data_IF_736073861845
#
_entry.id   IF_736073861845
#
_cell.length_a   1.000
_cell.length_b   1.000
_cell.length_c   1.000
_cell.angle_alpha   90.00
_cell.angle_beta   90.00
_cell.angle_gamma   90.00
#
_symmetry.space_group_name_H-M   'P 1'
#
loop_
_entity.id
_entity.type
_entity.pdbx_description
1 polymer ?
#
# COMPACT_ATOMS: atom_id res chain seq x y z
N UNK A 1 7.37 -21.42 9.57
CA UNK A 1 8.59 -20.43 10.08
C UNK A 1 7.96 -19.26 10.04
N UNK A 2 7.65 -18.47 10.90
CA UNK A 2 6.94 -17.38 11.45
C UNK A 2 7.83 -16.15 10.65
N UNK A 3 7.09 -15.61 9.78
CA UNK A 3 7.76 -14.78 8.61
C UNK A 3 7.69 -13.43 9.90
N UNK A 4 8.50 -12.47 9.77
CA UNK A 4 8.74 -11.07 10.31
C UNK A 4 7.70 -10.57 9.18
N UNK A 5 7.02 -9.16 9.85
CA UNK A 5 6.88 -8.17 9.08
C UNK A 5 8.35 -7.44 8.51
N UNK A 6 7.94 -6.21 7.54
CA UNK A 6 9.21 -5.59 6.92
C UNK A 6 9.06 -4.52 8.06
N UNK A 7 9.89 -3.75 8.92
CA UNK A 7 9.84 -2.43 9.34
C UNK A 7 9.24 -1.35 8.65
N UNK A 8 8.70 -0.68 9.48
CA UNK A 8 7.77 0.62 8.58
C UNK A 8 8.52 1.53 7.83
N UNK A 9 9.78 1.47 7.84
CA UNK A 9 11.27 2.25 7.74
C UNK A 9 11.53 1.51 6.10
N UNK A 10 11.60 -0.13 6.02
CA UNK A 10 11.95 -0.61 5.11
C UNK A 10 10.51 -0.60 3.94
N UNK A 11 9.43 -0.89 4.91
CA UNK A 11 8.28 -0.69 3.61
C UNK A 11 7.91 0.56 3.15
N UNK A 12 8.23 1.92 3.93
CA UNK A 12 8.46 3.12 3.12
C UNK A 12 8.98 3.09 2.18
N UNK A 13 10.42 3.04 2.22
CA UNK A 13 11.34 2.95 1.44
C UNK A 13 10.92 2.17 -0.23
N UNK A 14 10.03 1.18 -0.18
CA UNK A 14 9.69 0.15 -0.94
C UNK A 14 8.54 0.74 -1.71
N UNK A 15 7.92 1.70 -1.30
CA UNK A 15 6.78 1.69 -1.70
C UNK A 15 6.87 3.28 -2.34
N UNK A 16 7.76 3.73 -1.52
CA UNK A 16 8.61 5.22 -2.39
C UNK A 16 8.92 4.75 -3.17
N UNK A 17 9.66 3.75 -3.63
CA UNK A 17 10.42 2.74 -4.93
C UNK A 17 9.30 2.59 -5.74
N UNK A 18 8.30 1.95 -5.63
CA UNK A 18 7.10 1.71 -6.07
C UNK A 18 6.47 3.09 -6.76
N UNK A 19 6.06 4.02 -6.14
CA UNK A 19 5.58 4.91 -6.60
C UNK A 19 6.75 6.26 -7.67
N UNK A 20 8.00 5.88 -7.43
CA UNK A 20 8.83 6.95 -8.27
C UNK A 20 8.22 5.95 -9.63
N UNK A 21 8.58 4.70 -9.66
CA UNK A 21 8.07 3.88 -11.04
C UNK A 21 6.95 3.97 -11.49
N UNK A 22 5.85 4.03 -10.97
CA UNK A 22 4.33 3.96 -11.45
C UNK A 22 3.72 5.36 -11.73
N UNK A 23 4.28 6.21 -10.63
CA UNK A 23 3.82 7.64 -9.93
C UNK A 23 2.69 7.30 -9.40
N UNK A 24 2.30 8.34 -8.09
CA UNK A 24 1.32 8.21 -6.82
C UNK A 24 0.10 8.01 -7.02
N UNK A 25 -0.47 8.50 -8.21
CA UNK A 25 -2.29 8.54 -8.77
C UNK A 25 -2.08 6.80 -8.86
N UNK A 26 -1.41 6.37 -9.72
CA UNK A 26 -1.44 4.53 -9.80
C UNK A 26 -1.95 3.82 -8.28
N UNK A 27 -2.01 4.04 -7.27
CA UNK A 27 -1.22 4.09 -6.17
C UNK A 27 -2.54 4.22 -5.13
N UNK A 28 -3.29 5.02 -5.86
CA UNK A 28 -4.57 6.16 -5.20
C UNK A 28 -5.82 5.50 -5.83
N UNK A 29 -6.79 6.05 -5.39
CA UNK A 29 -8.05 6.08 -5.80
C UNK A 29 -9.21 6.90 -4.81
N UNK A 30 -10.08 7.28 -5.70
CA UNK A 30 -11.39 7.88 -4.59
C UNK A 30 -12.11 6.89 -4.39
N UNK A 31 -12.78 7.13 -3.20
CA UNK A 31 -13.64 6.38 -2.01
C UNK A 31 -14.50 5.18 -3.07
N UNK A 32 -14.83 3.99 -3.16
CA UNK A 32 -15.71 3.51 -3.74
C UNK A 32 -15.24 2.82 -5.23
N UNK A 33 -13.93 3.51 -5.82
CA UNK A 33 -13.05 3.78 -6.83
C UNK A 33 -12.01 2.47 -6.60
N UNK A 34 -11.09 2.35 -7.42
CA UNK A 34 -10.18 1.64 -7.70
C UNK A 34 -8.50 2.15 -8.03
N UNK A 35 -7.50 1.34 -7.86
CA UNK A 35 -6.35 2.18 -8.45
C UNK A 35 -5.78 1.34 -9.56
N UNK A 36 -4.65 1.89 -10.32
CA UNK A 36 -4.45 0.95 -11.10
C UNK A 36 -3.37 -0.41 -10.54
N UNK A 37 -2.75 0.15 -8.90
CA UNK A 37 -2.20 -1.22 -8.61
C UNK A 37 -2.30 -1.06 -7.21
N UNK A 38 -2.44 -2.11 -6.57
CA UNK A 38 -2.54 -2.54 -5.19
C UNK A 38 -1.34 -2.81 -4.64
N UNK A 39 -0.58 -2.80 -3.69
CA UNK A 39 0.47 -3.03 -2.82
C UNK A 39 0.19 -4.44 -2.09
N UNK A 40 0.71 -5.27 -1.77
CA UNK A 40 1.13 -6.52 -1.62
C UNK A 40 2.49 -6.81 -0.39
N UNK A 41 2.83 -7.27 0.35
CA UNK A 41 3.90 -7.72 0.91
C UNK A 41 4.33 -9.36 1.13
N UNK A 42 4.87 -9.96 0.28
CA UNK A 42 5.39 -11.24 0.26
C UNK A 42 7.03 -11.16 0.63
N UNK A 43 7.43 -12.04 2.14
CA UNK A 43 8.38 -12.16 2.58
C UNK A 43 9.56 -11.26 2.57
N UNK A 44 8.78 -9.98 3.21
CA UNK A 44 8.60 -8.93 3.44
C UNK A 44 9.67 -7.69 2.63
N UNK A 45 8.51 -8.12 1.73
CA UNK A 45 8.92 -7.56 0.00
C UNK A 45 7.46 -6.68 -0.32
N UNK A 46 7.58 -5.76 -0.04
CA UNK A 46 6.56 -4.71 -0.95
C UNK A 46 6.39 -4.97 -2.58
N UNK A 47 5.09 -5.50 -3.25
CA UNK A 47 5.02 -5.91 -5.02
C UNK A 47 3.33 -4.83 -4.85
N UNK A 48 3.98 -4.23 -6.31
CA UNK A 48 2.79 -3.56 -6.76
C UNK A 48 1.65 -4.72 -7.72
N UNK A 49 0.83 -5.27 -7.71
CA UNK A 49 0.52 -5.59 -8.56
C UNK A 49 -1.45 -4.87 -9.38
N UNK A 50 -0.97 -4.87 -10.70
CA UNK A 50 -1.83 -4.30 -11.47
C UNK A 50 -3.09 -4.95 -11.50
N UNK A 51 -4.41 -4.17 -11.94
CA UNK A 51 -5.78 -5.12 -12.25
C UNK A 51 -5.97 -6.31 -12.61
N UNK A 52 -5.31 -6.77 -13.79
CA UNK A 52 -5.07 -8.02 -14.44
C UNK A 52 -4.69 -8.85 -13.56
N UNK A 53 -4.04 -8.71 -11.84
CA UNK A 53 -3.09 -9.76 -11.64
C UNK A 53 -4.86 -10.40 -10.67
N UNK A 54 -4.04 -11.70 -10.32
CA UNK A 54 -5.43 -12.24 -10.19
C UNK A 54 -5.81 -11.76 -8.24
N UNK A 55 -5.08 -11.27 -7.72
CA UNK A 55 -4.83 -11.15 -6.10
C UNK A 55 -5.68 -9.19 -6.07
N UNK A 56 -5.97 -8.35 -6.96
CA UNK A 56 -6.08 -7.46 -7.68
C UNK A 56 -8.34 -7.97 -7.27
N UNK A 57 -8.81 -6.78 -6.19
CA UNK A 57 -8.31 -5.95 -5.62
C UNK A 57 -7.69 -5.42 -3.96
N UNK A 58 -7.50 -6.46 -3.54
CA UNK A 58 -7.76 -7.07 -2.31
C UNK A 58 -6.07 -6.59 -1.56
N UNK A 59 -5.29 -5.95 -2.67
CA UNK A 59 -4.26 -5.31 -1.39
C UNK A 59 -4.39 -3.79 -1.25
N UNK A 60 -3.21 -3.27 -0.38
CA UNK A 60 -3.45 -2.24 0.19
C UNK A 60 -3.60 -0.87 -1.27
N UNK A 61 -3.98 -0.03 -0.71
CA UNK A 61 -4.08 1.59 -1.69
C UNK A 61 -3.97 2.51 -0.55
N UNK A 62 -4.24 3.54 -1.53
CA UNK A 62 -4.12 4.89 -0.74
C UNK A 62 -5.96 5.69 -1.18
N UNK A 63 -6.48 5.33 -0.31
CA UNK A 63 -7.43 6.23 -0.66
C UNK A 63 -7.69 7.57 -0.32
N UNK A 64 -8.09 8.48 -1.72
CA UNK A 64 -8.16 10.05 -1.55
C UNK A 64 -9.34 10.61 -1.22
N UNK A 65 -9.47 11.75 -0.81
CA UNK A 65 -10.54 12.58 0.12
C UNK A 65 -11.07 13.26 -1.45
N UNK A 66 -12.63 13.40 -1.59
CA UNK A 66 -13.40 14.17 -2.57
C UNK A 66 -12.77 15.69 -2.77
N UNK A 67 -12.58 15.80 -3.89
CA UNK A 67 -12.69 17.28 -3.87
C UNK A 67 -10.90 17.20 -3.82
N UNK A 68 -10.19 15.82 -4.08
CA UNK A 68 -8.46 16.60 -3.98
C UNK A 68 -7.86 16.85 -5.46
N UNK A 69 -7.60 17.81 -5.31
CA UNK A 69 -6.87 17.86 -6.87
C UNK A 69 -5.45 17.13 -6.97
N UNK A 70 -5.66 17.01 -8.33
CA UNK A 70 -4.23 15.87 -8.66
C UNK A 70 -3.01 16.06 -8.55
N UNK A 71 -2.78 17.67 -8.99
CA UNK A 71 -1.43 18.40 -7.95
C UNK A 71 -1.10 17.73 -6.52
N UNK A 72 -2.36 17.33 -5.72
CA UNK A 72 -2.18 16.99 -4.42
C UNK A 72 -2.07 15.85 -3.85
N UNK A 73 -2.16 14.97 -4.87
CA UNK A 73 -2.24 13.47 -4.84
C UNK A 73 -0.47 12.77 -4.26
N UNK A 74 0.36 13.17 -4.83
CA UNK A 74 1.71 12.98 -4.23
C UNK A 74 2.12 13.26 -2.52
N UNK A 75 1.76 14.63 -2.40
CA UNK A 75 1.80 15.18 -1.13
C UNK A 75 0.74 13.88 0.08
N UNK A 76 -0.76 13.66 -0.36
CA UNK A 76 -1.67 12.89 0.20
C UNK A 76 -1.07 11.70 0.49
N UNK A 77 -0.47 10.95 -1.05
CA UNK A 77 0.33 9.39 -0.24
C UNK A 77 1.06 9.47 0.32
N UNK A 78 2.15 10.33 0.07
CA UNK A 78 3.45 10.45 1.10
C UNK A 78 2.80 10.64 2.42
N UNK A 79 1.42 11.62 2.73
CA UNK A 79 1.52 11.60 4.14
C UNK A 79 0.67 10.40 4.74
N UNK A 80 0.08 9.32 3.82
CA UNK A 80 -0.06 8.29 4.25
C UNK A 80 0.43 7.42 4.59
N UNK A 81 1.88 7.04 3.55
CA UNK A 81 3.21 6.71 4.32
C UNK A 81 3.73 6.72 5.49
N UNK A 82 4.08 8.35 5.67
CA UNK A 82 4.59 9.33 6.76
C UNK A 82 4.04 8.86 8.28
N UNK A 83 2.93 8.76 8.37
CA UNK A 83 1.96 8.89 8.82
C UNK A 83 1.93 7.55 9.84
N UNK A 84 2.35 6.44 9.04
CA UNK A 84 2.29 4.98 9.30
C UNK A 84 1.27 4.37 8.96
N UNK A 85 0.14 5.10 8.49
CA UNK A 85 -1.31 4.23 8.44
C UNK A 85 -1.07 3.78 7.02
N UNK A 86 -0.43 3.78 6.01
CA UNK A 86 -0.74 2.76 5.16
C UNK A 86 -0.07 1.47 5.80
N UNK A 87 1.28 1.64 7.04
CA UNK A 87 1.60 0.80 7.37
C UNK A 87 0.77 -0.38 7.98
N UNK A 88 0.17 0.25 9.50
CA UNK A 88 -0.97 -0.31 10.14
C UNK A 88 -2.24 -1.04 9.28
N UNK A 89 -2.63 -0.51 8.53
CA UNK A 89 -3.27 -1.27 7.28
C UNK A 89 -2.52 -2.54 6.70
N UNK A 90 -1.52 -2.31 6.65
CA UNK A 90 -0.74 -3.49 5.95
C UNK A 90 -0.89 -5.04 7.15
N UNK A 91 -0.38 -4.71 8.40
CA UNK A 91 -0.61 -5.07 9.80
C UNK A 91 -1.94 -6.05 9.71
N UNK A 92 -2.81 -4.97 9.76
CA UNK A 92 -3.99 -5.32 9.99
C UNK A 92 -4.43 -6.27 8.73
N UNK A 93 -4.65 -6.35 7.45
CA UNK A 93 -4.81 -7.00 6.73
C UNK A 93 -4.01 -8.49 6.52
N UNK A 94 -2.52 -8.30 7.48
CA UNK A 94 -1.57 -9.81 7.55
C UNK A 94 -1.97 -10.39 9.40
N UNK A 95 -2.81 -9.45 9.78
CA UNK A 95 -2.71 -10.10 11.49
C UNK A 95 -2.49 -11.79 11.78
N UNK A 96 -3.14 -12.39 11.07
CA UNK A 96 -3.21 -13.75 10.94
C UNK A 96 -1.92 -14.39 10.29
N UNK A 97 -1.29 -13.96 9.43
CA UNK A 97 0.21 -14.42 8.74
C UNK A 97 1.02 -14.23 9.87
N UNK A 98 1.17 -12.77 10.88
CA UNK A 98 2.00 -12.82 11.74
C UNK A 98 1.81 -12.89 12.67
N UNK A 99 0.90 -13.20 13.86
CA UNK A 99 0.57 -13.65 14.90
C UNK A 99 -0.39 -14.99 15.28
N UNK A 100 -0.19 -15.45 14.48
CA UNK A 100 -0.95 -16.93 14.45
C UNK A 100 0.44 -17.70 14.93
N UNK A 101 0.86 -17.59 16.16
CA UNK A 101 1.41 -18.97 16.85
C UNK A 101 0.24 -19.91 17.00
N UNK A 102 0.96 -21.47 16.45
CA UNK A 102 0.52 -22.47 17.55
C UNK A 102 0.71 -22.23 19.03
#
# INVERSE_FOLDING_TARGET
MSQSPPTLSEFNAQVASLVDQFGPAAFCAMPGERPEYTLFVEDARVIAEPRSAPRYPYGLHCELRTGLPDDQVADYLNKWLTTGEAYEEFLGMNVCRYNCQD
#
